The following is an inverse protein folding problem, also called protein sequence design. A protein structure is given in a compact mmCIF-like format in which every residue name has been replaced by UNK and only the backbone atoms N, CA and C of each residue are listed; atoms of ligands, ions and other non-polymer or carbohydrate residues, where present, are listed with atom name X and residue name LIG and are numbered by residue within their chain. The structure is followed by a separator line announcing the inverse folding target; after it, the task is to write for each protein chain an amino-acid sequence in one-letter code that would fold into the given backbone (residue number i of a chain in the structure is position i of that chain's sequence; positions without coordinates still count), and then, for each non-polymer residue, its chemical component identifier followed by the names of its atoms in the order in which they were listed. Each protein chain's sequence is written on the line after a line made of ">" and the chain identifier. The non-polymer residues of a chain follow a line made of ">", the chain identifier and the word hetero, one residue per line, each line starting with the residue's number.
data_IF_014804079260
#
_entry.id   IF_014804079260
#
_cell.length_a   1.000
_cell.length_b   1.000
_cell.length_c   1.000
_cell.angle_alpha   90.00
_cell.angle_beta   90.00
_cell.angle_gamma   90.00
#
_symmetry.space_group_name_H-M   'P 1'
#
loop_
_entity.id
_entity.type
_entity.pdbx_description
1 polymer ?
#
# COMPACT_ATOMS: atom_id res chain seq x y z
N UNK A 1 -2.23 20.52 -11.28
CA UNK A 1 -2.47 19.75 -10.57
C UNK A 1 -1.37 19.82 -9.76
N UNK A 2 -1.86 19.79 -8.21
CA UNK A 2 -1.03 19.83 -6.62
C UNK A 2 0.34 19.31 -6.68
N UNK A 3 1.45 19.53 -6.20
CA UNK A 3 2.48 19.10 -5.73
C UNK A 3 2.33 17.94 -5.07
N UNK A 4 2.74 16.78 -5.42
CA UNK A 4 2.36 16.08 -3.97
C UNK A 4 3.69 16.00 -3.01
N UNK A 5 2.93 15.72 -2.02
CA UNK A 5 3.42 16.15 -0.84
C UNK A 5 3.83 14.82 0.54
N UNK A 6 2.60 13.75 0.05
CA UNK A 6 3.59 12.63 0.90
C UNK A 6 3.11 11.44 0.56
N UNK A 7 3.57 10.43 0.82
CA UNK A 7 3.99 9.10 -0.04
C UNK A 7 3.55 8.14 1.13
N UNK A 8 2.32 7.14 1.41
CA UNK A 8 2.34 5.97 2.25
C UNK A 8 3.19 4.58 1.33
N UNK A 9 4.06 3.92 1.79
CA UNK A 9 5.34 2.77 1.57
C UNK A 9 4.76 1.50 2.57
N UNK A 10 4.78 0.49 2.17
CA UNK A 10 4.63 -0.76 2.55
C UNK A 10 4.88 -1.81 1.41
N UNK A 11 5.88 -2.68 2.04
CA UNK A 11 6.57 -3.25 1.06
C UNK A 11 6.96 -4.99 1.92
N UNK A 12 6.56 -5.89 1.36
CA UNK A 12 7.10 -6.97 1.34
C UNK A 12 8.58 -7.11 1.08
N UNK A 13 8.34 -7.31 -0.60
CA UNK A 13 9.24 -6.60 -1.59
C UNK A 13 9.90 -5.36 -1.36
N UNK A 14 11.46 -5.39 -1.22
CA UNK A 14 12.48 -4.05 -0.97
C UNK A 14 12.96 -3.55 -1.85
N UNK A 15 12.61 -4.22 -3.10
CA UNK A 15 13.80 -4.02 -3.93
C UNK A 15 14.01 -2.45 -4.34
N UNK A 16 14.96 -1.69 -4.35
CA UNK A 16 14.62 -0.27 -5.31
C UNK A 16 14.47 0.06 -4.90
N UNK A 17 13.72 0.22 -3.11
CA UNK A 17 13.32 0.99 -2.50
C UNK A 17 14.11 2.05 -1.91
N UNK A 18 15.40 2.23 -1.84
CA UNK A 18 16.23 2.79 -0.78
C UNK A 18 16.29 3.84 -1.97
N UNK A 19 16.68 3.68 -3.32
CA UNK A 19 16.76 4.86 -4.53
C UNK A 19 15.30 5.54 -4.54
N UNK A 20 13.83 4.86 -4.77
CA UNK A 20 12.81 5.52 -4.87
C UNK A 20 12.56 6.69 -3.45
N UNK A 21 12.75 5.93 -2.44
CA UNK A 21 12.55 6.42 -1.42
C UNK A 21 13.25 7.89 -0.94
N UNK A 22 14.35 7.63 -1.19
CA UNK A 22 15.58 8.42 -1.13
C UNK A 22 15.42 9.71 -1.97
N UNK A 23 14.89 9.42 -3.32
CA UNK A 23 14.73 10.50 -4.16
C UNK A 23 12.90 11.38 -3.63
N UNK A 24 11.54 10.53 -3.27
CA UNK A 24 10.95 11.53 -2.88
C UNK A 24 11.16 12.12 -1.46
N UNK A 25 11.75 11.55 -0.62
CA UNK A 25 12.86 12.81 0.29
C UNK A 25 13.65 14.06 -0.14
N UNK A 26 14.30 14.00 -0.82
CA UNK A 26 14.84 14.87 -1.83
C UNK A 26 13.79 15.86 -2.82
N UNK A 27 12.68 15.26 -2.91
CA UNK A 27 11.45 16.48 -3.61
C UNK A 27 10.55 17.05 -2.77
N UNK A 28 11.34 16.76 -1.01
CA UNK A 28 10.37 17.10 0.07
C UNK A 28 9.03 16.48 0.03
N UNK A 29 8.97 14.93 -0.28
CA UNK A 29 7.59 14.15 0.16
C UNK A 29 7.81 13.88 1.34
N UNK A 30 6.73 14.10 2.05
CA UNK A 30 6.90 13.19 3.91
C UNK A 30 6.44 11.49 3.40
N UNK A 31 7.53 10.68 4.08
CA UNK A 31 7.26 9.09 3.90
C UNK A 31 6.61 8.71 5.04
N UNK A 32 5.83 8.16 5.09
CA UNK A 32 4.65 7.52 6.14
C UNK A 32 5.26 5.61 6.01
N UNK A 33 5.36 5.10 6.72
CA UNK A 33 5.78 3.69 6.55
C UNK A 33 5.84 2.92 7.48
N UNK A 34 6.11 1.96 7.83
CA UNK A 34 5.74 0.87 9.03
C UNK A 34 6.95 -0.55 8.83
N UNK A 35 6.84 -0.76 9.81
CA UNK A 35 7.57 -2.38 9.82
C UNK A 35 8.80 -2.21 9.67
N UNK A 36 9.39 -3.44 8.91
CA UNK A 36 10.54 -3.68 8.25
C UNK A 36 11.00 -2.75 7.09
N UNK A 37 9.92 -1.97 6.06
CA UNK A 37 10.10 -0.72 5.46
C UNK A 37 10.24 0.23 6.06
N UNK A 38 9.70 0.56 7.18
CA UNK A 38 10.48 1.77 8.09
C UNK A 38 11.78 1.72 8.00
N UNK A 39 11.96 0.66 8.76
CA UNK A 39 13.59 -0.09 9.40
C UNK A 39 14.26 0.35 8.43
N UNK A 40 14.22 -0.08 7.14
CA UNK A 40 14.91 -0.29 6.11
C UNK A 40 15.40 1.44 5.51
N UNK A 41 14.50 1.82 5.28
CA UNK A 41 14.74 3.30 5.15
C UNK A 41 15.89 3.96 6.03
N UNK A 42 15.27 3.93 7.09
CA UNK A 42 16.14 4.37 8.42
C UNK A 42 17.60 4.18 8.06
N UNK A 43 17.41 2.68 7.57
CA UNK A 43 19.28 2.25 7.98
C UNK A 43 19.78 2.83 7.21
N UNK A 44 18.80 3.33 5.49
CA UNK A 44 19.94 4.21 4.53
C UNK A 44 19.82 6.42 4.99
N UNK A 45 19.36 6.39 5.98
CA UNK A 45 19.10 7.85 6.53
C UNK A 45 17.97 8.25 5.65
N UNK A 46 17.27 7.89 5.19
CA UNK A 46 16.04 8.33 4.89
C UNK A 46 14.62 8.32 5.99
N UNK A 47 14.49 9.91 5.78
CA UNK A 47 13.43 10.19 7.15
C UNK A 47 12.04 9.44 6.32
N UNK A 48 11.71 8.93 7.67
CA UNK A 48 10.56 8.39 7.83
C UNK A 48 9.48 8.62 8.90
N UNK A 49 8.29 8.74 8.87
CA UNK A 49 7.36 8.77 9.49
C UNK A 49 6.71 7.59 9.55
N UNK A 50 6.69 6.91 11.20
CA UNK A 50 5.64 5.68 11.35
C UNK A 50 4.27 6.32 11.24
N UNK A 51 3.25 5.17 10.59
CA UNK A 51 2.39 4.99 10.16
C UNK A 51 1.11 5.12 11.47
N UNK A 52 1.78 4.54 12.83
CA UNK A 52 1.10 4.68 13.90
C UNK A 52 0.98 6.35 14.47
N UNK A 53 2.48 7.12 14.10
CA UNK A 53 2.72 8.31 14.77
C UNK A 53 1.53 9.00 13.91
N UNK A 54 1.22 8.92 12.39
CA UNK A 54 0.50 9.32 11.43
C UNK A 54 -0.77 9.42 11.83
N UNK A 55 -1.57 7.92 12.64
CA UNK A 55 -2.60 7.54 12.92
C UNK A 55 -3.16 8.21 14.09
N UNK A 56 -2.32 8.12 15.12
CA UNK A 56 -2.27 7.75 16.66
C UNK A 56 -2.77 6.83 17.34
N UNK A 57 -2.38 5.72 16.73
CA UNK A 57 -2.97 4.28 16.74
C UNK A 57 -1.67 2.97 16.55
N UNK A 58 -2.00 2.86 17.66
CA UNK A 58 -0.89 1.57 17.70
C UNK A 58 -0.76 0.33 16.66
N UNK A 59 -0.14 -0.19 16.28
CA UNK A 59 0.02 -1.64 15.54
C UNK A 59 -0.49 -2.81 16.47
N UNK A 60 -2.02 -3.34 15.98
CA UNK A 60 -2.56 -4.22 16.86
C UNK A 60 -2.61 -5.47 16.46
N UNK A 61 -2.91 -6.73 17.02
CA UNK A 61 -3.32 -8.14 16.71
C UNK A 61 -2.35 -8.53 16.03
N UNK A 62 -0.94 -9.21 16.50
CA UNK A 62 0.05 -9.19 15.41
C UNK A 62 0.44 -8.73 13.87
N UNK A 63 0.16 -7.28 14.11
CA UNK A 63 0.08 -6.62 12.38
C UNK A 63 -0.63 -6.59 11.93
N UNK A 64 -1.99 -7.62 12.00
CA UNK A 64 -3.25 -7.52 11.04
C UNK A 64 -3.84 -6.13 11.13
N UNK A 65 -3.88 -5.17 12.47
CA UNK A 65 -4.64 -4.11 12.07
C UNK A 65 -3.43 -2.79 12.41
N UNK A 66 -2.69 -2.27 11.45
CA UNK A 66 -1.85 -1.10 11.00
C UNK A 66 -2.42 0.09 10.15
N UNK A 67 -3.06 0.10 9.06
CA UNK A 67 -3.65 0.82 8.24
C UNK A 67 -4.60 0.92 7.74
N UNK A 68 -5.68 0.17 8.71
CA UNK A 68 -7.07 -0.10 8.51
C UNK A 68 -7.47 0.99 9.16
N UNK A 69 -7.36 2.13 8.81
CA UNK A 69 -7.69 3.70 10.11
C UNK A 69 -8.07 4.83 8.89
N UNK A 70 -9.30 5.91 9.39
CA UNK A 70 -9.80 7.04 8.62
C UNK A 70 -8.51 7.62 8.26
N UNK A 71 -7.60 7.90 9.09
CA UNK A 71 -6.68 9.23 8.62
C UNK A 71 -5.85 8.25 7.36
N UNK A 72 -5.73 7.35 7.09
CA UNK A 72 -5.19 6.96 6.13
C UNK A 72 -6.22 6.67 4.81
N UNK A 73 -7.22 6.12 5.18
CA UNK A 73 -8.38 5.75 3.82
C UNK A 73 -8.85 7.09 3.32
N UNK A 74 -8.84 7.42 4.81
CA UNK A 74 -9.75 9.30 4.14
C UNK A 74 -8.75 9.87 3.51
N UNK A 75 -7.39 10.10 3.77
CA UNK A 75 -6.36 11.22 3.14
C UNK A 75 -6.00 10.24 1.59
N UNK A 76 -6.61 9.17 1.15
CA UNK A 76 -6.41 8.29 0.04
C UNK A 76 -7.60 8.66 -0.92
N UNK A 77 -8.50 8.62 0.03
CA UNK A 77 -9.95 8.10 -0.87
C UNK A 77 -10.30 9.69 -1.03
N UNK A 78 -10.20 10.68 -0.37
CA UNK A 78 -10.47 12.53 -0.68
C UNK A 78 -10.46 12.57 -1.98
N UNK A 79 -11.28 13.45 -2.64
CA UNK A 79 -11.13 14.14 -3.55
C UNK A 79 -10.94 15.31 -3.62
N UNK A 80 -9.63 15.42 -4.19
CA UNK A 80 -9.56 17.11 -3.70
C UNK A 80 -9.63 18.40 -4.39
N UNK A 81 -10.45 18.14 -5.63
CA UNK A 81 -12.08 18.88 -6.45
C UNK A 81 -12.73 18.73 -5.49
N UNK A 82 -13.11 18.04 -4.51
CA UNK A 82 -14.38 18.04 -3.87
C UNK A 82 -14.84 18.67 -2.74
N UNK A 83 -15.21 20.21 -2.74
CA UNK A 83 -15.42 20.70 -1.68
C UNK A 83 -15.87 20.53 -0.05
N UNK A 84 -16.68 19.81 -0.48
CA UNK A 84 -17.28 18.92 0.71
C UNK A 84 -16.57 18.10 1.60
N UNK A 85 -15.46 17.70 0.61
CA UNK A 85 -14.49 16.26 1.13
C UNK A 85 -13.15 17.15 1.83
N UNK A 86 -12.92 18.25 1.22
CA UNK A 86 -11.79 19.11 1.51
C UNK A 86 -12.17 19.43 3.07
N UNK A 87 -13.18 20.07 3.52
CA UNK A 87 -14.24 20.21 4.67
C UNK A 87 -14.62 19.35 5.78
N UNK A 88 -14.45 18.04 5.29
CA UNK A 88 -14.72 16.95 5.95
C UNK A 88 -13.23 16.44 6.36
N UNK A 89 -12.28 16.52 5.57
CA UNK A 89 -10.87 16.44 6.11
C UNK A 89 -10.14 17.14 6.92
N UNK A 90 -10.61 18.55 7.15
CA UNK A 90 -10.03 19.34 7.64
C UNK A 90 -11.00 19.57 9.26
N UNK A 91 -12.24 18.85 8.94
CA UNK A 91 -12.69 18.79 10.01
C UNK A 91 -12.37 17.62 11.04
N UNK A 92 -12.10 16.32 10.58
CA UNK A 92 -11.74 15.16 11.32
C UNK A 92 -9.99 15.02 11.41
N UNK A 93 -8.96 16.17 10.97
CA UNK A 93 -7.74 16.21 10.80
C UNK A 93 -7.42 15.14 10.06
N UNK A 94 -7.79 15.00 9.15
CA UNK A 94 -7.19 13.74 8.06
C UNK A 94 -7.01 14.98 6.94
N UNK A 95 -4.84 14.03 6.43
CA UNK A 95 -4.36 14.78 5.82
C UNK A 95 -4.20 13.81 4.49
N UNK A 96 -4.39 14.89 3.42
CA UNK A 96 -3.99 13.79 2.08
C UNK A 96 -2.49 13.20 1.83
N UNK A 97 -3.08 11.82 1.37
CA UNK A 97 -1.86 11.05 1.01
C UNK A 97 -1.71 11.32 -0.91
N UNK A 98 -0.66 11.77 -1.78
CA UNK A 98 -0.72 11.17 -2.81
C UNK A 98 -0.05 10.09 -3.36
N UNK A 99 0.86 9.43 -2.91
CA UNK A 99 1.39 8.27 -3.40
C UNK A 99 1.54 7.11 -2.77
N UNK A 100 1.38 6.31 -3.20
CA UNK A 100 1.29 4.65 -2.27
C UNK A 100 1.72 3.17 -3.13
N UNK A 101 3.11 3.03 -2.21
CA UNK A 101 3.48 2.07 -3.46
C UNK A 101 3.50 0.93 -2.00
N UNK A 102 2.50 -0.38 -2.58
CA UNK A 102 2.54 -1.13 -2.13
C UNK A 102 2.31 -2.88 -2.69
N UNK A 103 3.27 -3.78 -1.94
CA UNK A 103 3.28 -5.25 -3.22
C UNK A 103 2.81 -6.22 -1.74
N UNK A 104 2.25 -7.35 -2.69
CA UNK A 104 1.15 -8.01 -2.08
C UNK A 104 1.96 -9.83 -2.22
N UNK A 105 3.27 -9.74 -2.36
CA UNK A 105 4.29 -11.21 -2.55
C UNK A 105 3.84 -12.25 -1.36
N UNK A 106 3.38 -11.91 -0.35
CA UNK A 106 3.38 -12.79 0.69
C UNK A 106 2.91 -14.42 1.00
N UNK A 107 1.97 -14.24 0.61
CA UNK A 107 0.49 -15.28 0.02
C UNK A 107 1.01 -16.54 -0.99
N UNK A 108 1.42 -15.81 -2.06
CA UNK A 108 1.97 -16.84 -3.24
C UNK A 108 3.01 -17.50 -3.12
N UNK A 109 4.20 -16.60 -2.28
CA UNK A 109 5.69 -17.70 -1.61
C UNK A 109 5.25 -18.47 -0.49
N UNK A 110 4.19 -18.11 0.69
CA UNK A 110 3.79 -19.18 1.08
C UNK A 110 3.19 -20.35 0.68
N UNK A 111 2.34 -20.40 -0.20
CA UNK A 111 1.16 -21.53 -0.31
C UNK A 111 2.03 -22.17 -1.07
N UNK A 112 3.18 -21.76 -1.88
CA UNK A 112 4.08 -22.60 -2.49
C UNK A 112 4.84 -23.55 -2.23
N UNK A 113 4.98 -23.44 -0.82
CA UNK A 113 5.79 -24.53 0.08
C UNK A 113 4.55 -25.60 0.39
N UNK A 114 5.28 -26.69 0.01
CA UNK A 114 3.98 -28.16 -0.06
C UNK A 114 3.96 -28.33 1.84
N UNK A 115 4.63 -27.74 2.21
CA UNK A 115 4.31 -28.12 3.89
C UNK A 115 2.92 -27.09 4.36
N UNK A 116 2.80 -25.93 3.84
CA UNK A 116 2.37 -24.90 4.27
C UNK A 116 0.69 -25.48 4.61
N UNK A 117 0.23 -25.09 5.98
CA UNK A 117 -1.09 -25.45 7.03
C UNK A 117 -2.09 -24.96 6.49
N UNK A 118 -3.56 -25.05 6.66
CA UNK A 118 -4.28 -23.84 6.72
C UNK A 118 -4.29 -22.76 7.71
N UNK A 119 -3.90 -23.04 8.93
CA UNK A 119 -3.28 -22.02 9.57
C UNK A 119 -2.40 -21.09 9.13
N UNK A 120 -1.58 -21.34 8.63
CA UNK A 120 -0.36 -20.75 7.48
C UNK A 120 -0.77 -19.91 6.78
N UNK A 121 -1.34 -20.77 5.83
CA UNK A 121 -2.42 -20.07 4.76
C UNK A 121 -3.03 -18.61 5.12
N UNK A 122 -4.05 -18.93 6.10
CA UNK A 122 -4.98 -18.06 6.37
C UNK A 122 -3.91 -16.64 6.81
N UNK A 123 -2.80 -17.27 8.03
CA UNK A 123 -2.31 -15.97 8.62
C UNK A 123 -1.64 -14.89 7.22
N UNK A 124 -1.22 -15.82 6.42
CA UNK A 124 -0.43 -14.74 5.20
C UNK A 124 -1.38 -14.29 3.74
N UNK A 125 -2.90 -14.14 4.67
CA UNK A 125 -3.79 -13.38 3.64
C UNK A 125 -3.78 -11.81 4.15
N UNK A 126 -3.22 -11.14 3.31
CA UNK A 126 -2.81 -9.87 4.05
C UNK A 126 -4.24 -9.16 3.50
N UNK A 127 -4.71 -7.93 4.30
CA UNK A 127 -6.37 -7.09 4.31
C UNK A 127 -5.84 -6.03 4.22
N UNK A 128 -4.80 -5.59 5.10
CA UNK A 128 -4.34 -4.07 4.29
C UNK A 128 -3.57 -3.63 3.28
N UNK A 129 -3.06 -4.59 2.92
CA UNK A 129 -2.51 -4.18 1.26
C UNK A 129 -3.74 -3.91 0.08
N UNK A 130 -4.33 -5.16 -0.11
CA UNK A 130 -5.67 -5.17 -0.62
C UNK A 130 -6.21 -4.08 -0.64
N UNK A 131 -6.87 -3.33 0.82
CA UNK A 131 -7.64 -2.24 0.95
C UNK A 131 -6.92 -1.25 0.83
N UNK A 132 -5.48 -0.50 1.01
CA UNK A 132 -4.72 0.59 0.64
C UNK A 132 -4.72 0.79 -1.15
N UNK A 133 -4.08 -0.55 -1.61
CA UNK A 133 -3.99 -0.76 -3.02
C UNK A 133 -5.36 -0.68 -4.11
N UNK A 134 -6.27 -1.11 -3.51
CA UNK A 134 -8.24 -0.93 -4.03
C UNK A 134 -8.22 0.47 -3.74
N UNK A 135 -8.27 0.94 -2.44
CA UNK A 135 -8.39 2.74 -2.53
C UNK A 135 -7.72 3.62 -3.08
N UNK A 136 -6.28 2.96 -3.04
CA UNK A 136 -5.89 4.10 -4.41
C UNK A 136 -5.91 4.08 -5.59
N UNK A 137 -6.29 3.17 -5.85
CA UNK A 137 -6.64 2.60 -7.51
C UNK A 137 -8.35 3.50 -8.09
N UNK A 138 -8.74 3.14 -7.32
CA UNK A 138 -10.03 3.51 -7.42
C UNK A 138 -10.10 5.18 -7.19
N UNK A 139 -9.44 5.90 -7.00
CA UNK A 139 -9.36 7.70 -6.69
C UNK A 139 -7.66 8.20 -7.60
N UNK A 140 -7.41 6.80 -8.54
CA UNK A 140 -6.81 7.44 -9.30
C UNK A 140 -6.45 8.63 -10.07
N UNK A 141 -7.39 9.49 -9.94
CA UNK A 141 -7.32 11.31 -10.52
C UNK A 141 -6.56 11.96 -9.58
N UNK A 142 -6.47 12.03 -7.87
CA UNK A 142 -5.42 12.18 -7.23
C UNK A 142 -4.66 11.46 -6.52
N UNK A 143 -4.33 10.29 -6.81
CA UNK A 143 -3.56 9.39 -5.70
C UNK A 143 -2.30 8.33 -7.01
N UNK A 144 -1.24 8.14 -6.98
CA UNK A 144 -0.51 7.57 -7.53
C UNK A 144 -0.65 5.98 -6.83
N UNK A 145 -0.57 5.10 -7.36
CA UNK A 145 -0.64 3.64 -7.16
C UNK A 145 0.53 3.01 -7.58
N UNK A 146 1.58 2.58 -6.77
CA UNK A 146 2.60 1.82 -7.37
C UNK A 146 2.89 0.64 -6.46
N UNK A 147 2.88 -0.94 -7.51
CA UNK A 147 2.81 -2.11 -7.00
C UNK A 147 4.22 -2.77 -7.63
N UNK A 148 5.12 -2.39 -8.58
CA UNK A 148 5.93 -3.14 -9.11
C UNK A 148 6.79 -2.03 -8.99
N UNK A 149 8.10 -2.24 -8.75
CA UNK A 149 9.30 -1.19 -8.93
C UNK A 149 9.75 -1.12 -10.21
N UNK A 150 9.69 -1.91 -11.27
CA UNK A 150 9.84 -1.41 -12.63
C UNK A 150 9.56 -0.02 -12.73
N UNK A 151 7.96 0.17 -11.82
CA UNK A 151 7.45 2.14 -12.19
C UNK A 151 8.04 2.93 -11.64
N UNK A 152 8.69 2.49 -11.03
CA UNK A 152 9.77 3.90 -9.90
C UNK A 152 10.33 4.59 -10.88
N UNK A 153 11.10 4.34 -12.31
CA UNK A 153 11.58 5.42 -12.74
C UNK A 153 10.69 6.35 -13.38
N UNK A 154 9.31 6.15 -14.48
CA UNK A 154 8.44 6.54 -14.94
C UNK A 154 7.89 7.75 -14.06
N UNK A 155 8.00 7.17 -12.75
CA UNK A 155 6.96 8.07 -11.40
C UNK A 155 7.98 9.09 -11.18
N UNK A 156 9.23 9.07 -10.95
CA UNK A 156 10.46 9.99 -10.56
C UNK A 156 10.30 10.66 -11.75
N UNK A 157 10.44 10.17 -13.05
CA UNK A 157 10.62 11.14 -14.01
C UNK A 157 9.76 12.46 -13.87
N UNK A 158 8.25 11.93 -13.82
CA UNK A 158 7.21 12.57 -13.59
C UNK A 158 7.30 13.54 -12.83
N UNK A 159 7.45 13.04 -11.27
CA UNK A 159 7.50 14.02 -10.53
C UNK A 159 8.52 15.17 -10.22
N UNK A 160 9.77 14.36 -10.56
CA UNK A 160 10.55 15.78 -11.51
C UNK A 160 10.31 16.56 -11.82
N UNK A 161 9.65 16.30 -13.03
CA UNK A 161 9.08 17.11 -14.08
C UNK A 161 8.03 18.28 -13.79
N UNK A 162 7.03 17.39 -12.94
CA UNK A 162 5.84 18.05 -12.93
C UNK A 162 5.03 18.49 -11.73
N UNK A 163 6.06 18.05 -11.07
CA UNK A 163 5.47 18.11 -9.54
C UNK A 163 4.67 17.00 -8.65
N UNK A 164 4.40 16.18 -9.71
CA UNK A 164 3.23 14.81 -9.64
C UNK A 164 3.26 14.28 -10.85
N UNK A 165 2.26 12.94 -10.81
CA UNK A 165 2.49 12.43 -11.95
C UNK A 165 1.52 12.44 -12.92
N UNK A 166 1.20 12.27 -14.13
CA UNK A 166 0.05 11.98 -15.16
C UNK A 166 -1.30 11.50 -14.86
N UNK A 167 -2.12 11.71 -15.01
CA UNK A 167 -3.72 11.24 -15.42
C UNK A 167 -3.42 10.16 -15.91
N UNK A 168 -2.73 9.98 -17.16
CA UNK A 168 -2.16 9.06 -18.13
C UNK A 168 -1.81 7.85 -17.17
N UNK A 169 -0.46 8.07 -16.60
CA UNK A 169 0.14 7.15 -15.42
C UNK A 169 -0.69 6.88 -14.62
N UNK A 170 -1.06 7.84 -13.88
CA UNK A 170 -2.15 7.03 -12.77
C UNK A 170 -3.37 6.16 -13.06
N UNK A 171 -3.87 6.44 -14.07
CA UNK A 171 -4.78 5.32 -14.71
C UNK A 171 -4.10 4.06 -15.22
N UNK A 172 -2.95 3.90 -15.90
CA UNK A 172 -2.70 3.08 -16.09
C UNK A 172 -2.13 2.05 -15.07
N UNK A 173 -1.08 2.69 -13.81
CA UNK A 173 -1.14 2.39 -12.97
C UNK A 173 -2.05 1.60 -12.05
N UNK A 174 -3.19 2.37 -11.59
CA UNK A 174 -5.10 1.96 -11.24
C UNK A 174 -5.03 0.81 -11.64
N UNK A 175 -5.12 0.52 -13.33
CA UNK A 175 -5.28 -1.01 -14.09
C UNK A 175 -4.71 -2.24 -13.73
N UNK A 176 -3.19 -1.94 -13.36
CA UNK A 176 -2.24 -2.89 -12.79
C UNK A 176 -2.42 -3.38 -11.27
N UNK A 177 -3.38 -2.37 -10.53
CA UNK A 177 -3.38 -2.79 -9.43
C UNK A 177 -5.03 -3.62 -9.14
N UNK A 178 -5.44 -3.41 -10.22
CA UNK A 178 -7.05 -4.06 -10.49
C UNK A 178 -6.88 -5.55 -10.72
N UNK A 179 -5.64 -5.63 -11.52
CA UNK A 179 -5.30 -6.78 -12.17
C UNK A 179 -4.30 -7.83 -11.08
N UNK A 180 -3.99 -6.80 -10.19
CA UNK A 180 -2.66 -7.69 -8.99
C UNK A 180 -4.14 -8.15 -8.06
N UNK A 181 -5.13 -7.82 -7.68
CA UNK A 181 -5.62 -7.76 -6.44
C UNK A 181 -6.62 -8.93 -6.89
N UNK A 182 -7.07 -8.67 -8.43
CA UNK A 182 -7.78 -10.00 -9.18
C UNK A 182 -6.87 -11.25 -8.74
N UNK A 183 -5.76 -10.86 -9.40
CA UNK A 183 -5.01 -12.43 -9.47
C UNK A 183 -4.85 -13.17 -7.79
N UNK A 184 -4.55 -12.06 -6.95
CA UNK A 184 -4.38 -12.45 -5.46
C UNK A 184 -5.55 -13.15 -5.05
N UNK A 185 -7.01 -12.66 -5.18
CA UNK A 185 -8.03 -13.27 -4.62
C UNK A 185 -7.86 -14.42 -5.47
N UNK A 186 -8.21 -14.75 -6.70
CA UNK A 186 -8.22 -16.09 -7.09
C UNK A 186 -7.20 -16.76 -6.82
N UNK A 187 -5.82 -16.91 -6.61
CA UNK A 187 -4.93 -17.79 -5.97
C UNK A 187 -5.50 -17.71 -4.22
N UNK A 188 -6.01 -16.97 -3.78
CA UNK A 188 -6.36 -17.43 -2.20
C UNK A 188 -7.69 -18.31 -2.26
N UNK A 189 -8.67 -18.32 -3.22
CA UNK A 189 -9.95 -18.97 -3.85
C UNK A 189 -8.98 -20.65 -3.95
N UNK A 190 -8.29 -20.37 -5.49
CA UNK A 190 -7.80 -21.82 -5.58
C UNK A 190 -7.06 -22.68 -4.80
N UNK A 191 -6.24 -22.03 -3.30
CA UNK A 191 -5.53 -22.68 -2.69
C UNK A 191 -6.82 -23.46 -1.47
N UNK A 192 -7.59 -22.21 -0.73
CA UNK A 192 -8.93 -22.87 0.14
C UNK A 192 -9.63 -23.64 -0.51
N UNK A 193 -10.04 -23.88 -2.05
CA UNK A 193 -11.06 -24.68 -2.56
C UNK A 193 -10.52 -26.38 -2.47
N UNK A 194 -8.72 -26.54 -2.41
CA UNK A 194 -7.94 -27.65 -1.91
C UNK A 194 -8.15 -28.36 -0.61
N UNK A 195 -8.74 -27.31 0.48
CA UNK A 195 -8.62 -28.03 1.86
C UNK A 195 -10.22 -28.88 2.27
N UNK A 196 -10.25 -30.21 2.09
CA UNK A 196 -11.42 -30.72 2.60
C UNK A 196 -11.41 -30.85 4.52
N UNK A 197 -12.27 -30.25 4.15
CA UNK A 197 -13.31 -29.63 5.78
C UNK A 197 -13.50 -31.07 6.58
N UNK A 198 -13.95 -32.27 5.68
CA UNK A 198 -14.00 -33.13 7.04
C UNK A 198 -12.92 -34.00 7.04
N UNK A 199 -11.49 -33.79 6.79
CA UNK A 199 -10.49 -34.58 6.84
C UNK A 199 -9.33 -33.70 7.55
N UNK A 200 -9.24 -32.52 7.49
CA UNK A 200 -8.32 -31.34 7.82
C UNK A 200 -8.33 -30.89 9.29
N UNK A 201 -7.10 -31.53 9.59
CA UNK A 201 -7.11 -31.42 11.21
C UNK A 201 -6.91 -30.10 12.01
N UNK A 202 -7.29 -28.88 11.15
CA UNK A 202 -7.91 -27.47 11.64
C UNK A 202 -9.32 -27.31 12.23
N UNK A 203 -9.78 -28.49 11.58
CA UNK A 203 -11.60 -28.37 11.94
C UNK A 203 -11.81 -30.01 12.89
N UNK A 204 -10.71 -30.32 13.21
CA UNK A 204 -10.94 -31.25 14.10
C UNK A 204 -11.09 -30.61 15.97
#
# INVERSE_FOLDING_TARGET
>A
MRKAERALISLTDKSGIEDFAGELARLGIEILSTGGTAKKMREHGIPVKDVAEFTGFPEMLDGRVKTLHPKVHGGILAQKENPEHLRQMAEHGLQPIDIVAVNLYAFEKTVADPACTLANAIENIDIGGPTMLRSSAKNFRDVTVIVDPADYPQVLAELKEYGNTTLKTRFKLAVKVFELTSTYDTTITAWLKKVDVDSNPYFA
#
